data_IF_138196322627
#
_entry.id   IF_138196322627
#
_cell.length_a   1.000
_cell.length_b   1.000
_cell.length_c   1.000
_cell.angle_alpha   90.00
_cell.angle_beta   90.00
_cell.angle_gamma   90.00
#
_symmetry.space_group_name_H-M   'P 1'
#
loop_
_entity.id
_entity.type
_entity.pdbx_description
1 polymer ?
#
# COMPACT_ATOMS: atom_id res chain seq x y z
N UNK A 1 14.68 -1.39 -2.69
CA UNK A 1 15.79 -1.13 -1.53
C UNK A 1 14.90 -1.17 0.21
N UNK A 2 14.09 -0.03 0.15
CA UNK A 2 13.46 0.18 1.35
C UNK A 2 12.74 -1.13 2.47
N UNK A 3 12.32 -2.36 1.41
CA UNK A 3 12.22 -3.50 2.18
C UNK A 3 13.43 -4.22 2.88
N UNK A 4 14.13 -4.36 2.26
CA UNK A 4 15.55 -5.13 2.53
C UNK A 4 16.38 -4.80 3.52
N UNK A 5 16.19 -3.57 4.44
CA UNK A 5 16.39 -2.37 5.08
C UNK A 5 15.76 -2.70 6.78
N UNK A 6 13.92 -2.87 6.31
CA UNK A 6 13.42 -2.61 7.49
C UNK A 6 13.46 -4.48 7.50
N UNK A 7 13.61 -5.31 6.76
CA UNK A 7 13.52 -6.89 7.17
C UNK A 7 15.14 -6.64 8.03
N UNK A 8 16.06 -6.22 7.65
CA UNK A 8 17.07 -6.01 8.33
C UNK A 8 16.95 -5.77 9.83
N UNK A 9 16.58 -4.68 9.90
CA UNK A 9 16.05 -3.91 11.28
C UNK A 9 15.04 -5.03 11.73
N UNK A 10 14.58 -5.22 11.21
CA UNK A 10 13.74 -6.33 12.63
C UNK A 10 14.50 -7.93 12.36
N UNK A 11 15.75 -8.22 12.11
CA UNK A 11 16.73 -8.83 13.03
C UNK A 11 17.66 -8.71 14.62
N UNK A 12 17.49 -7.25 14.12
CA UNK A 12 18.58 -6.94 14.92
C UNK A 12 18.16 -5.61 16.11
N UNK A 13 16.92 -5.23 15.94
CA UNK A 13 16.01 -4.42 16.84
C UNK A 13 14.77 -5.18 17.44
N UNK A 14 14.74 -4.76 18.75
CA UNK A 14 13.62 -5.46 19.86
C UNK A 14 12.37 -4.98 18.94
N UNK A 15 11.57 -6.17 18.87
CA UNK A 15 10.21 -5.49 17.99
C UNK A 15 9.31 -4.50 18.73
N UNK A 16 9.49 -4.18 19.63
CA UNK A 16 8.67 -2.84 19.76
C UNK A 16 9.98 -1.22 20.03
N UNK A 17 11.05 -1.65 19.09
CA UNK A 17 11.88 -0.44 19.15
C UNK A 17 10.94 0.51 18.49
N UNK A 18 11.19 1.76 18.64
CA UNK A 18 10.82 2.98 17.81
C UNK A 18 11.55 3.58 16.53
N UNK A 19 12.79 3.41 16.83
CA UNK A 19 13.37 3.59 15.13
C UNK A 19 12.63 2.27 14.29
N UNK A 20 12.86 0.87 14.63
CA UNK A 20 11.91 -0.04 13.52
C UNK A 20 10.88 0.20 13.59
N UNK A 21 10.15 1.09 14.17
CA UNK A 21 8.57 1.82 13.96
C UNK A 21 9.03 2.61 12.87
N UNK A 22 9.33 3.97 13.16
CA UNK A 22 9.72 4.89 12.35
C UNK A 22 10.36 4.10 11.37
N UNK A 23 11.26 3.46 10.84
CA UNK A 23 11.73 3.08 9.88
C UNK A 23 10.85 2.01 8.70
N UNK A 24 9.79 1.43 9.70
CA UNK A 24 8.82 0.49 8.72
C UNK A 24 7.31 1.85 8.40
N UNK A 25 7.54 2.57 8.80
CA UNK A 25 6.71 3.81 8.61
C UNK A 25 7.03 4.74 6.95
N UNK A 26 8.27 4.90 7.08
CA UNK A 26 9.33 5.50 6.11
C UNK A 26 9.15 4.49 4.86
N UNK A 27 9.67 3.10 5.06
CA UNK A 27 9.44 2.31 4.09
C UNK A 27 7.59 2.07 3.41
N UNK A 28 7.25 2.47 4.27
CA UNK A 28 6.06 2.43 3.61
C UNK A 28 5.09 3.11 2.81
N UNK A 29 5.46 4.20 3.52
CA UNK A 29 4.89 5.21 2.51
C UNK A 29 6.23 5.83 1.27
N UNK A 30 7.27 4.94 0.93
CA UNK A 30 8.05 5.08 -0.31
C UNK A 30 7.21 3.88 -1.03
N UNK A 31 7.04 3.19 -0.71
CA UNK A 31 5.87 1.80 -1.24
C UNK A 31 4.75 2.11 -1.86
N UNK A 32 3.71 2.94 -1.00
CA UNK A 32 2.74 3.19 -1.42
C UNK A 32 3.22 4.48 -2.79
N UNK A 33 3.77 5.49 -1.99
CA UNK A 33 3.95 6.59 -3.49
C UNK A 33 4.72 6.20 -4.85
N UNK A 34 5.21 4.71 -4.78
CA UNK A 34 5.75 3.45 -5.66
C UNK A 34 4.16 2.87 -6.28
N UNK A 35 3.24 3.27 -5.44
CA UNK A 35 1.93 2.40 -5.71
C UNK A 35 2.34 0.42 -5.72
N UNK A 36 2.92 0.22 -4.77
CA UNK A 36 2.98 -1.07 -4.09
C UNK A 36 2.05 -1.35 -2.80
N UNK A 37 0.78 -1.37 -3.13
CA UNK A 37 -0.06 -0.92 -2.31
C UNK A 37 -0.08 -2.28 -1.47
N UNK A 38 -0.01 -3.62 -1.00
CA UNK A 38 -0.07 -4.50 -0.78
C UNK A 38 1.19 -4.32 0.19
N UNK A 39 2.19 -3.94 -0.19
CA UNK A 39 3.70 -4.19 0.22
C UNK A 39 3.29 -2.84 1.34
N UNK A 40 2.80 -1.96 0.62
CA UNK A 40 3.03 -0.53 1.57
C UNK A 40 1.80 -0.17 2.77
N UNK A 41 1.02 -0.91 2.65
CA UNK A 41 -0.16 -1.48 3.68
C UNK A 41 0.20 -1.98 4.68
N UNK A 42 1.00 -3.14 4.21
CA UNK A 42 1.91 -4.28 5.03
C UNK A 42 2.64 -3.67 6.26
N UNK A 43 3.69 -2.92 5.38
CA UNK A 43 4.71 -2.36 6.43
C UNK A 43 3.73 -1.03 7.28
N UNK A 44 2.65 0.18 7.04
CA UNK A 44 1.89 0.95 7.29
C UNK A 44 1.19 0.40 8.84
N UNK A 45 0.73 -0.87 8.12
CA UNK A 45 0.12 -1.78 9.68
C UNK A 45 1.26 -1.76 11.11
N UNK A 46 2.26 -2.53 10.39
CA UNK A 46 3.35 -3.13 11.02
C UNK A 46 4.18 -1.92 11.90
N UNK A 47 4.47 -0.87 11.09
CA UNK A 47 4.75 0.55 11.87
C UNK A 47 3.39 0.71 13.37
N UNK A 48 2.47 0.78 12.71
CA UNK A 48 1.34 1.46 13.44
C UNK A 48 1.22 0.47 15.01
N UNK A 49 1.18 -0.82 14.77
CA UNK A 49 1.60 -1.28 15.67
C UNK A 49 2.52 -1.12 16.97
N UNK A 50 3.84 -1.11 15.96
CA UNK A 50 4.66 -0.48 17.24
C UNK A 50 5.17 0.46 17.50
N UNK A 51 4.11 1.83 16.93
CA UNK A 51 3.96 2.85 17.12
C UNK A 51 2.46 3.20 18.79
N UNK A 52 1.95 2.25 18.47
CA UNK A 52 0.87 2.96 19.42
C UNK A 52 1.78 1.95 20.74
N UNK A 53 2.69 0.56 20.86
CA UNK A 53 3.51 0.35 21.57
C UNK A 53 4.45 1.52 22.11
N UNK A 54 5.20 2.57 21.73
CA UNK A 54 6.37 3.20 21.65
C UNK A 54 5.62 4.52 21.99
N UNK A 55 5.09 5.05 21.43
CA UNK A 55 4.15 6.73 21.44
C UNK A 55 2.89 6.65 21.93
N UNK A 56 1.81 5.65 21.65
CA UNK A 56 0.75 5.96 22.00
C UNK A 56 -0.07 6.72 21.29
N UNK A 57 -1.32 6.30 21.67
CA UNK A 57 -2.25 6.67 20.39
C UNK A 57 -2.99 8.28 20.46
N UNK A 58 -2.28 8.90 21.64
CA UNK A 58 -2.46 10.45 21.44
C UNK A 58 -1.57 11.24 20.60
N UNK A 59 -0.35 10.18 20.64
CA UNK A 59 0.85 10.98 19.96
C UNK A 59 0.55 11.62 18.54
N UNK A 60 0.87 12.92 18.22
CA UNK A 60 0.32 13.26 16.80
C UNK A 60 1.37 12.34 15.89
N UNK A 61 2.68 11.52 15.29
CA UNK A 61 2.81 10.42 14.69
C UNK A 61 1.75 9.26 14.43
N UNK A 62 1.40 9.10 15.80
CA UNK A 62 0.33 7.67 15.55
C UNK A 62 -0.83 8.31 15.46
N UNK A 63 -1.34 9.49 15.08
CA UNK A 63 -2.60 9.40 14.53
C UNK A 63 -2.61 9.91 12.89
N UNK A 64 -1.22 10.46 12.40
CA UNK A 64 -1.09 10.99 11.46
C UNK A 64 -1.17 9.30 10.52
N UNK A 65 -0.21 8.46 11.34
CA UNK A 65 -0.15 6.80 10.62
C UNK A 65 -1.48 5.99 10.85
N UNK A 66 -2.31 6.42 12.02
CA UNK A 66 -3.84 5.60 11.58
C UNK A 66 -4.62 6.50 10.31
N UNK A 67 -4.43 7.61 10.22
CA UNK A 67 -4.68 8.46 8.90
C UNK A 67 -4.27 7.53 8.05
N UNK A 68 -2.90 7.40 7.54
CA UNK A 68 -2.29 6.79 6.54
C UNK A 68 -2.54 5.23 6.41
N UNK A 69 -3.32 4.53 7.37
CA UNK A 69 -3.64 3.45 7.58
C UNK A 69 -4.78 3.02 7.03
N UNK A 70 -5.59 4.09 7.13
CA UNK A 70 -6.72 3.99 6.84
C UNK A 70 -7.09 4.51 5.08
N UNK A 71 -6.30 5.09 4.69
CA UNK A 71 -6.07 5.18 3.26
C UNK A 71 -5.44 4.27 2.58
N UNK A 72 -4.77 3.65 2.73
CA UNK A 72 -4.60 2.49 2.40
C UNK A 72 -4.72 1.25 2.59
N UNK A 73 -5.77 1.20 3.32
CA UNK A 73 -6.89 -0.15 3.22
C UNK A 73 -7.66 -0.27 2.45
N UNK A 74 -8.16 1.23 2.33
CA UNK A 74 -9.40 1.50 1.17
C UNK A 74 -8.60 1.15 -0.33
N UNK A 75 -7.19 2.09 -0.20
CA UNK A 75 -6.83 1.82 -1.42
C UNK A 75 -6.52 0.22 -2.02
N UNK A 76 -5.85 -0.22 -1.12
CA UNK A 76 -5.81 -2.51 -0.92
C UNK A 76 -7.70 -2.60 -1.01
N UNK A 77 -8.39 -2.40 -0.52
CA UNK A 77 -9.01 -2.76 -0.89
C UNK A 77 -9.85 -2.61 -2.45
N UNK A 78 -9.63 -1.62 -3.01
CA UNK A 78 -10.09 -1.18 -4.27
C UNK A 78 -8.77 -2.11 -5.73
N UNK A 79 -8.06 -1.98 -5.18
CA UNK A 79 -6.87 -2.69 -5.77
C UNK A 79 -7.43 -4.33 -6.17
N UNK A 80 -7.60 -4.97 -4.72
CA UNK A 80 -8.02 -6.38 -5.07
C UNK A 80 -9.48 -6.44 -5.62
N UNK A 81 -10.45 -5.62 -5.93
CA UNK A 81 -11.69 -5.50 -6.67
C UNK A 81 -11.62 -5.62 -7.77
N UNK A 82 -10.66 -4.57 -8.39
CA UNK A 82 -10.32 -4.47 -9.65
C UNK A 82 -8.91 -3.22 -9.23
N UNK A 83 -7.68 -3.81 -9.85
CA UNK A 83 -6.72 -3.60 -10.18
C UNK A 83 -6.54 -2.59 -11.27
N UNK A 84 -7.74 -3.05 -12.24
CA UNK A 84 -7.34 -1.34 -13.63
C UNK A 84 -7.64 -0.44 -13.14
N UNK A 85 -9.19 -0.48 -12.02
CA UNK A 85 -9.66 0.85 -11.44
C UNK A 85 -8.50 1.50 -10.47
N UNK A 86 -7.96 0.43 -10.05
CA UNK A 86 -6.97 1.11 -9.07
C UNK A 86 -5.81 1.78 -9.71
N UNK A 87 -5.28 1.35 -10.90
CA UNK A 87 -4.33 2.12 -12.00
C UNK A 87 -4.32 3.24 -12.15
N UNK A 88 -6.24 3.30 -12.72
CA UNK A 88 -6.23 4.44 -13.71
C UNK A 88 -6.66 5.51 -12.57
N UNK A 89 -7.40 5.28 -11.53
CA UNK A 89 -7.37 5.89 -10.68
C UNK A 89 -6.47 6.79 -9.54
N UNK A 90 -5.04 5.95 -9.42
CA UNK A 90 -3.86 6.41 -8.84
C UNK A 90 -3.05 7.19 -10.08
N UNK A 91 -3.46 7.33 -11.42
CA UNK A 91 -3.00 7.98 -12.76
C UNK A 91 -3.29 9.44 -12.88
N UNK A 92 -4.82 9.13 -12.55
CA UNK A 92 -5.70 10.23 -12.83
C UNK A 92 -5.36 11.45 -11.23
N UNK A 93 -5.35 10.79 -10.22
CA UNK A 93 -5.13 11.43 -8.82
C UNK A 93 -3.59 12.20 -8.96
N UNK A 94 -2.83 11.45 -9.48
CA UNK A 94 -1.18 12.18 -9.48
C UNK A 94 -1.46 12.99 -11.05
N UNK A 95 -1.77 12.79 -11.91
CA UNK A 95 -2.04 14.21 -12.61
C UNK A 95 -2.84 15.19 -12.64
N UNK A 96 -3.36 15.28 -11.39
CA UNK A 96 -4.91 16.36 -11.25
C UNK A 96 -5.60 16.30 -12.14
N UNK A 97 -5.75 14.60 -12.75
CA UNK A 97 -7.29 14.95 -13.84
C UNK A 97 -8.34 14.36 -13.20
N UNK A 98 -9.20 14.91 -13.48
CA UNK A 98 -10.67 14.10 -13.15
C UNK A 98 -10.86 12.75 -13.54
N UNK A 99 -10.95 11.83 -12.74
CA UNK A 99 -11.11 10.28 -12.98
C UNK A 99 -12.57 10.21 -13.84
N UNK A 100 -11.52 10.01 -15.48
CA UNK A 100 -12.78 9.33 -16.30
C UNK A 100 -12.68 7.83 -15.94
N UNK A 101 -13.97 7.30 -15.93
CA UNK A 101 -13.75 6.06 -15.25
C UNK A 101 -13.68 5.05 -16.90
N UNK A 102 -12.65 5.05 -17.21
CA UNK A 102 -12.95 4.13 -18.80
C UNK A 102 -12.75 3.00 -18.14
N UNK A 103 -14.05 2.42 -18.82
CA UNK A 103 -14.08 0.73 -19.25
C UNK A 103 -12.83 -0.03 -19.56
N UNK A 104 -12.63 -1.23 -18.44
CA UNK A 104 -11.44 -1.99 -18.98
C UNK A 104 -11.15 -2.07 -20.17
N UNK A 105 -10.06 -1.84 -20.66
CA UNK A 105 -9.45 -1.79 -22.13
C UNK A 105 -9.96 -3.75 -22.92
N UNK A 106 -10.69 -3.36 -23.86
CA UNK A 106 -11.48 -4.87 -24.29
C UNK A 106 -10.32 -5.72 -24.34
N UNK A 107 -8.87 -5.52 -24.73
CA UNK A 107 -8.03 -6.19 -24.98
C UNK A 107 -7.52 -7.23 -23.93
N UNK A 108 -8.20 -6.74 -22.74
CA UNK A 108 -7.96 -7.78 -21.16
C UNK A 108 -9.02 -8.35 -21.17
N UNK A 109 -10.61 -7.79 -21.47
CA UNK A 109 -11.42 -9.08 -21.51
C UNK A 109 -11.28 -10.19 -22.43
N UNK A 110 -10.97 -9.93 -23.57
CA UNK A 110 -10.86 -10.65 -24.77
C UNK A 110 -9.48 -11.04 -24.37
N UNK A 111 -8.36 -11.05 -23.82
CA UNK A 111 -7.26 -11.55 -23.02
C UNK A 111 -7.63 -12.96 -22.35
N UNK A 112 -8.48 -12.59 -21.44
CA UNK A 112 -9.17 -13.53 -20.29
C UNK A 112 -10.19 -14.58 -21.28
N UNK A 113 -10.86 -14.26 -22.19
CA UNK A 113 -11.67 -15.31 -22.95
C UNK A 113 -10.68 -16.00 -23.29
N UNK A 114 -10.13 -15.73 -24.06
CA UNK A 114 -8.81 -16.64 -25.04
C UNK A 114 -7.67 -17.23 -23.96
N UNK A 115 -7.70 -17.09 -22.56
CA UNK A 115 -7.45 -17.67 -21.67
C UNK A 115 -7.90 -18.89 -21.71
N UNK A 116 -9.01 -18.88 -21.29
CA UNK A 116 -10.68 -19.96 -20.99
C UNK A 116 -10.97 -20.63 -22.28
N UNK A 117 -10.31 -20.28 -23.64
CA UNK A 117 -10.66 -21.11 -24.81
C UNK A 117 -9.52 -21.51 -25.23
N UNK A 118 -8.48 -21.47 -24.62
CA UNK A 118 -7.10 -22.28 -25.33
C UNK A 118 -7.23 -24.14 -24.78
N UNK A 119 -8.18 -24.49 -25.92
CA UNK A 119 -8.18 -26.09 -26.24
C UNK A 119 -8.14 -27.05 -25.84
N UNK A 120 -9.09 -27.95 -25.78
CA UNK A 120 -9.18 -29.39 -25.98
C UNK A 120 -8.31 -29.95 -26.65
#
# INVERSE_FOLDING_TARGET
YARKMVEGYMKLYNPNNAALGMAAMRAGVTHWQAGLIEVAHGMICKAYAILMVTHGPTHPITKDLEAMRMQTEMELRMFKQNEYVYHSMREAALKNKPMTMMHEPKSVEEGIKNLFHRRK
#
